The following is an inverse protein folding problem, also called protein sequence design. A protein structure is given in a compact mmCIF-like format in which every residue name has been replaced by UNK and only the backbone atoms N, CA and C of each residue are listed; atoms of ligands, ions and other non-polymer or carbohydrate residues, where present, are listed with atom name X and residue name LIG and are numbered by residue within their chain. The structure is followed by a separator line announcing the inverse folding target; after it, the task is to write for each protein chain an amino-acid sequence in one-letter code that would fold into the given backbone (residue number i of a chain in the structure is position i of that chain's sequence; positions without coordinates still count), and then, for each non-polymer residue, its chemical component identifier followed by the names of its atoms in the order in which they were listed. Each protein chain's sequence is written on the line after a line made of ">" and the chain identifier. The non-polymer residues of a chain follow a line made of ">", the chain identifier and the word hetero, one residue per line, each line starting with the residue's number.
data_IF_704536852429
#
_entry.id   IF_704536852429
#
_cell.length_a   1.000
_cell.length_b   1.000
_cell.length_c   1.000
_cell.angle_alpha   90.00
_cell.angle_beta   90.00
_cell.angle_gamma   90.00
#
_symmetry.space_group_name_H-M   'P 1'
#
loop_
_entity.id
_entity.type
_entity.pdbx_description
1 polymer ?
#
# COMPACT_ATOMS: atom_id res chain seq x y z
N UNK A 1 -30.79 -22.60 45.17
CA UNK A 1 -29.91 -23.00 44.61
C UNK A 1 -30.13 -23.26 43.68
N UNK A 2 -29.69 -22.42 42.56
CA UNK A 2 -29.91 -22.75 41.09
C UNK A 2 -28.64 -23.92 40.35
N UNK A 3 -28.72 -24.41 39.19
CA UNK A 3 -28.68 -25.71 38.99
C UNK A 3 -27.42 -25.61 38.18
N UNK A 4 -26.26 -27.12 38.10
CA UNK A 4 -25.35 -27.00 37.10
C UNK A 4 -25.52 -26.71 35.37
N UNK A 5 -24.33 -25.79 34.87
CA UNK A 5 -24.69 -25.37 33.66
C UNK A 5 -23.62 -26.30 33.25
N UNK A 6 -23.85 -26.65 31.41
CA UNK A 6 -23.19 -27.83 31.28
C UNK A 6 -21.52 -27.59 30.34
N UNK A 7 -20.69 -28.28 31.09
CA UNK A 7 -19.46 -28.02 29.93
C UNK A 7 -19.14 -27.72 28.91
N UNK A 8 -18.52 -26.56 29.07
CA UNK A 8 -18.01 -26.00 27.42
C UNK A 8 -17.57 -27.25 26.29
N UNK A 9 -17.90 -26.74 25.08
CA UNK A 9 -17.10 -27.87 23.88
C UNK A 9 -15.81 -27.31 24.34
N UNK A 10 -15.18 -28.32 24.14
CA UNK A 10 -13.35 -28.48 24.13
C UNK A 10 -13.02 -27.98 22.69
N UNK A 11 -12.83 -26.99 22.51
CA UNK A 11 -12.35 -26.44 20.78
C UNK A 11 -10.90 -26.80 21.36
N UNK A 12 -10.39 -27.81 20.42
CA UNK A 12 -9.01 -28.52 20.22
C UNK A 12 -8.15 -27.00 20.05
N UNK A 13 -7.28 -26.97 20.48
CA UNK A 13 -5.86 -26.63 20.60
C UNK A 13 -5.64 -25.36 19.94
N UNK A 14 -4.53 -24.34 20.62
CA UNK A 14 -3.48 -23.38 20.43
C UNK A 14 -4.33 -21.95 20.59
N UNK A 15 -4.87 -21.69 22.32
CA UNK A 15 -4.25 -20.44 22.50
C UNK A 15 -4.76 -20.73 23.96
N UNK A 16 -4.34 -21.63 24.64
CA UNK A 16 -4.99 -22.00 26.32
C UNK A 16 -3.93 -21.65 27.43
N UNK A 17 -2.86 -20.44 27.06
CA UNK A 17 -2.13 -19.72 27.41
C UNK A 17 -2.76 -18.55 28.40
N UNK A 18 -3.58 -18.77 29.24
CA UNK A 18 -4.60 -18.16 30.25
C UNK A 18 -4.38 -16.40 29.69
N UNK A 19 -5.17 -16.00 28.69
CA UNK A 19 -6.12 -15.00 28.83
C UNK A 19 -7.01 -14.99 30.33
N UNK A 20 -6.70 -14.35 31.15
CA UNK A 20 -7.09 -14.16 32.65
C UNK A 20 -9.05 -15.28 32.58
N UNK A 21 -8.33 -15.55 34.41
CA UNK A 21 -9.81 -16.59 34.25
C UNK A 21 -11.26 -15.84 33.84
N UNK A 22 -12.05 -16.31 33.36
CA UNK A 22 -13.19 -15.93 33.18
C UNK A 22 -12.93 -14.41 31.72
N UNK A 23 -12.10 -15.16 30.96
CA UNK A 23 -12.33 -14.64 29.47
C UNK A 23 -11.95 -15.52 28.30
N UNK A 24 -13.34 -15.20 27.34
CA UNK A 24 -13.32 -16.40 25.99
C UNK A 24 -12.47 -15.76 24.89
N UNK A 25 -11.63 -16.17 24.00
CA UNK A 25 -11.17 -16.02 22.65
C UNK A 25 -12.35 -16.19 21.42
N UNK A 26 -13.07 -15.18 21.27
CA UNK A 26 -14.08 -15.14 20.32
C UNK A 26 -13.34 -15.13 18.80
N UNK A 27 -12.24 -14.28 18.33
CA UNK A 27 -11.77 -14.71 17.11
C UNK A 27 -10.50 -14.57 17.39
N UNK A 28 -9.66 -14.98 16.44
CA UNK A 28 -8.07 -15.11 16.33
C UNK A 28 -7.55 -14.85 15.25
N UNK A 29 -7.06 -13.74 14.92
CA UNK A 29 -6.23 -13.04 14.15
C UNK A 29 -4.93 -13.34 14.02
N UNK A 30 -4.06 -12.85 13.15
CA UNK A 30 -2.76 -13.15 12.74
C UNK A 30 -1.93 -12.63 13.71
N UNK A 31 -1.83 -11.60 14.34
CA UNK A 31 -1.12 -10.91 15.22
C UNK A 31 -2.09 -10.23 16.64
N UNK A 32 -3.49 -10.05 16.39
CA UNK A 32 -4.23 -9.84 17.47
C UNK A 32 -5.80 -10.77 17.42
N UNK A 33 -5.91 -10.94 19.00
CA UNK A 33 -7.37 -11.80 19.80
C UNK A 33 -8.28 -11.13 19.62
N UNK A 34 -9.28 -11.14 19.31
CA UNK A 34 -10.82 -10.53 19.91
C UNK A 34 -10.99 -11.24 20.79
N UNK A 35 -11.30 -10.91 23.01
CA UNK A 35 -11.56 -11.67 23.72
C UNK A 35 -12.95 -10.86 23.95
N UNK A 36 -13.79 -11.49 24.94
CA UNK A 36 -14.55 -11.45 25.73
C UNK A 36 -14.69 -12.27 27.07
N UNK A 37 -15.43 -11.00 27.90
CA UNK A 37 -15.65 -11.80 29.36
C UNK A 37 -17.13 -10.95 29.47
N UNK A 38 -17.58 -11.44 30.44
CA UNK A 38 -19.33 -11.55 31.08
C UNK A 38 -20.03 -10.65 30.91
N UNK A 39 -18.57 -9.12 30.66
CA UNK A 39 -19.35 -7.78 30.70
C UNK A 39 -18.40 -6.72 29.95
N UNK A 40 -17.69 -7.31 29.20
CA UNK A 40 -16.48 -6.33 28.48
C UNK A 40 -15.84 -7.43 27.51
N UNK A 41 -15.40 -6.51 26.73
CA UNK A 41 -14.73 -7.08 25.26
C UNK A 41 -13.11 -6.37 25.05
N UNK A 42 -12.30 -6.86 24.27
CA UNK A 42 -10.95 -6.53 24.46
C UNK A 42 -10.10 -6.95 23.41
N UNK A 43 -8.83 -6.43 22.77
CA UNK A 43 -8.12 -7.33 21.39
C UNK A 43 -6.76 -7.04 22.66
N UNK A 44 -6.43 -8.51 22.52
CA UNK A 44 -5.10 -8.96 22.89
C UNK A 44 -3.94 -8.62 21.77
N UNK A 45 -2.80 -8.30 22.18
CA UNK A 45 -1.64 -8.42 20.52
C UNK A 45 -0.67 -9.67 21.64
N UNK A 46 -0.78 -10.75 20.46
CA UNK A 46 0.21 -12.08 20.63
C UNK A 46 1.37 -12.10 20.78
N UNK A 47 2.08 -11.03 20.22
CA UNK A 47 3.50 -11.00 20.11
C UNK A 47 4.19 -10.03 21.08
N UNK A 48 3.31 -8.95 21.78
CA UNK A 48 3.87 -8.39 22.72
C UNK A 48 3.24 -9.12 24.11
N UNK A 49 2.52 -9.96 24.26
CA UNK A 49 1.57 -10.59 25.40
C UNK A 49 0.90 -9.71 26.47
N UNK A 50 0.04 -8.89 25.77
CA UNK A 50 -0.30 -7.65 26.23
C UNK A 50 -1.76 -7.27 25.77
N UNK A 51 -2.41 -6.55 26.68
CA UNK A 51 -3.90 -6.20 26.11
C UNK A 51 -3.87 -4.90 25.48
N UNK A 52 -3.79 -4.42 24.31
CA UNK A 52 -3.88 -3.60 23.42
C UNK A 52 -4.84 -2.16 24.23
N UNK A 53 -6.07 -2.65 24.00
CA UNK A 53 -7.52 -2.49 25.15
C UNK A 53 -7.82 -3.32 25.41
N UNK A 54 -9.32 -2.44 26.63
CA UNK A 54 -10.71 -3.30 26.92
C UNK A 54 -11.25 -2.34 27.30
N UNK A 55 -12.91 -2.80 26.78
CA UNK A 55 -13.64 -1.94 26.77
C UNK A 55 -14.30 -2.59 27.52
N UNK A 56 -15.41 -1.81 28.48
CA UNK A 56 -16.41 -2.00 29.68
C UNK A 56 -17.85 -1.07 28.90
N UNK A 57 -18.70 -1.64 29.47
CA UNK A 57 -20.17 -0.85 28.98
C UNK A 57 -20.87 -1.38 27.82
N UNK A 58 -21.83 -0.55 26.95
CA UNK A 58 -22.88 -0.78 26.67
C UNK A 58 -21.96 -0.38 24.76
N UNK A 59 -21.88 -1.54 23.98
CA UNK A 59 -21.83 -1.19 22.56
C UNK A 59 -20.33 -1.54 22.61
N UNK A 60 -19.75 -2.34 23.42
CA UNK A 60 -18.18 -2.98 23.82
C UNK A 60 -17.69 -3.60 22.86
N UNK A 61 -18.36 -4.85 22.57
CA UNK A 61 -18.47 -5.86 21.12
C UNK A 61 -18.04 -5.00 20.08
N UNK A 62 -19.08 -4.22 19.50
CA UNK A 62 -18.55 -3.34 18.14
C UNK A 62 -17.63 -2.67 18.23
N UNK A 63 -17.13 -2.02 19.36
CA UNK A 63 -15.58 -1.09 19.38
C UNK A 63 -14.44 -2.11 19.71
N UNK A 64 -14.53 -3.04 20.11
CA UNK A 64 -13.51 -4.20 20.53
C UNK A 64 -13.18 -4.48 18.26
N UNK A 65 -14.31 -5.36 18.27
CA UNK A 65 -14.55 -5.55 16.58
C UNK A 65 -14.09 -4.34 15.66
N UNK A 66 -14.33 -3.25 16.08
CA UNK A 66 -14.01 -2.22 14.93
C UNK A 66 -12.35 -1.96 15.22
N UNK A 67 -11.91 -1.99 16.65
CA UNK A 67 -10.42 -1.97 16.57
C UNK A 67 -9.67 -3.17 16.29
N UNK A 68 -10.08 -4.52 16.43
CA UNK A 68 -9.37 -5.65 16.24
C UNK A 68 -9.39 -5.84 14.90
N UNK A 69 -10.48 -5.10 13.82
CA UNK A 69 -10.77 -5.59 12.41
C UNK A 69 -9.59 -4.13 12.11
N UNK A 70 -9.42 -2.90 12.48
CA UNK A 70 -8.76 -2.39 11.85
C UNK A 70 -7.19 -2.58 12.73
N UNK A 71 -6.78 -3.30 13.55
CA UNK A 71 -5.18 -3.82 13.96
C UNK A 71 -5.19 -4.87 12.87
N UNK A 72 -5.98 -5.96 12.59
CA UNK A 72 -5.16 -7.22 12.23
C UNK A 72 -5.67 -6.70 10.50
N UNK A 73 -6.75 -5.96 10.13
CA UNK A 73 -6.88 -5.78 8.24
C UNK A 73 -6.07 -3.96 7.90
N UNK A 74 -6.42 -3.31 8.94
CA UNK A 74 -5.99 -2.46 8.36
C UNK A 74 -4.84 -1.37 9.25
N UNK A 75 -4.34 -2.20 10.24
CA UNK A 75 -3.08 -1.77 11.27
C UNK A 75 -1.19 -2.26 10.89
N UNK A 76 -1.08 -3.49 10.04
CA UNK A 76 -0.15 -4.15 9.84
C UNK A 76 0.15 -4.12 8.49
N UNK A 77 -0.69 -3.85 7.37
CA UNK A 77 -0.02 -3.81 6.13
C UNK A 77 0.12 -2.54 5.54
N UNK A 78 1.44 -2.04 5.58
CA UNK A 78 1.56 -0.17 4.86
C UNK A 78 0.95 -1.00 3.40
N UNK A 79 0.22 0.08 2.97
CA UNK A 79 -0.78 0.48 1.59
C UNK A 79 -0.13 -0.26 0.60
N UNK A 80 1.11 -0.21 0.57
CA UNK A 80 2.21 -0.71 -0.23
C UNK A 80 2.13 -2.34 -0.87
N UNK A 81 1.89 -3.04 0.27
CA UNK A 81 1.49 -4.75 0.57
C UNK A 81 0.26 -4.76 0.42
N UNK A 82 -0.53 -4.21 0.23
CA UNK A 82 -2.25 -4.11 -0.49
C UNK A 82 -2.21 -3.90 -1.63
N UNK A 83 -1.29 -3.39 -2.23
CA UNK A 83 -1.17 -3.52 -3.69
C UNK A 83 -0.64 -4.63 -3.91
N UNK A 84 -2.24 -5.50 -4.60
CA UNK A 84 -2.22 -6.61 -5.30
C UNK A 84 -1.07 -6.55 -6.16
N UNK A 85 -0.18 -8.13 -6.34
CA UNK A 85 0.86 -7.51 -7.43
C UNK A 85 0.09 -7.20 -8.53
N UNK A 86 -1.16 -7.79 -8.88
CA UNK A 86 -1.46 -6.93 -9.79
C UNK A 86 -1.54 -5.37 -10.11
N UNK A 87 -1.69 -5.04 -8.83
CA UNK A 87 -1.96 -3.08 -8.78
C UNK A 87 -0.39 -3.30 -9.42
N UNK A 88 0.80 -3.28 -8.74
CA UNK A 88 1.91 -3.28 -9.19
C UNK A 88 2.55 -3.59 -10.64
N UNK A 89 2.03 -4.72 -11.05
CA UNK A 89 2.37 -4.94 -12.45
C UNK A 89 1.25 -3.59 -13.42
N UNK A 90 -0.12 -3.53 -13.27
CA UNK A 90 -0.70 -2.46 -14.03
C UNK A 90 0.60 -1.21 -13.76
N UNK A 91 0.82 -0.45 -12.60
CA UNK A 91 1.53 0.78 -12.64
C UNK A 91 2.88 0.66 -13.23
N UNK A 92 3.81 -0.60 -13.44
CA UNK A 92 4.70 -0.39 -14.67
C UNK A 92 4.03 -0.77 -15.72
N UNK A 93 3.25 -1.00 -16.05
CA UNK A 93 2.69 -1.23 -17.63
C UNK A 93 2.41 0.02 -18.00
N UNK A 94 1.34 0.62 -17.25
CA UNK A 94 0.77 1.93 -17.18
C UNK A 94 1.85 3.15 -17.35
N UNK A 95 2.92 3.23 -16.55
CA UNK A 95 3.68 3.55 -16.77
C UNK A 95 5.00 3.36 -17.93
N UNK A 96 5.31 2.78 -18.51
CA UNK A 96 5.81 1.95 -19.54
C UNK A 96 5.79 2.39 -20.64
N UNK A 97 4.28 2.02 -20.72
CA UNK A 97 3.47 2.38 -22.01
C UNK A 97 2.83 3.93 -22.41
N UNK A 98 2.60 4.39 -21.31
CA UNK A 98 2.13 5.65 -20.68
C UNK A 98 3.26 7.25 -21.18
N UNK A 99 4.69 6.57 -20.23
CA UNK A 99 5.12 7.36 -20.28
C UNK A 99 5.96 7.35 -21.77
N UNK A 100 6.08 6.45 -21.74
CA UNK A 100 6.73 6.51 -23.47
C UNK A 100 5.87 6.86 -24.61
N UNK A 101 4.28 7.04 -24.56
CA UNK A 101 3.73 7.51 -25.22
C UNK A 101 4.17 9.29 -25.27
N UNK A 102 3.95 9.68 -23.67
CA UNK A 102 4.07 10.85 -23.25
C UNK A 102 4.96 11.65 -24.09
N UNK A 103 6.18 10.73 -23.59
CA UNK A 103 7.84 11.02 -24.05
C UNK A 103 7.91 11.08 -25.60
N UNK A 104 6.90 10.31 -26.52
CA UNK A 104 7.13 10.42 -28.12
C UNK A 104 5.73 12.08 -28.47
N UNK A 105 5.23 11.93 -27.62
CA UNK A 105 4.43 13.16 -28.00
C UNK A 105 4.92 14.31 -28.06
N UNK A 106 5.79 14.59 -26.75
CA UNK A 106 6.61 15.86 -26.27
C UNK A 106 7.97 16.06 -27.33
N UNK A 107 8.69 15.04 -27.69
CA UNK A 107 9.45 14.86 -28.89
C UNK A 107 8.59 15.14 -30.27
N UNK A 108 7.90 14.66 -30.50
CA UNK A 108 7.58 15.51 -31.79
C UNK A 108 6.53 16.82 -31.86
N UNK A 109 6.30 16.84 -30.69
CA UNK A 109 5.56 18.80 -30.43
C UNK A 109 7.15 19.13 -30.69
N UNK A 110 7.93 19.17 -30.10
CA UNK A 110 9.46 19.75 -30.19
C UNK A 110 9.69 19.95 -31.67
N UNK A 111 10.26 18.96 -31.80
CA UNK A 111 10.47 18.70 -33.41
C UNK A 111 9.70 19.48 -34.34
N UNK A 112 8.82 19.09 -34.41
CA UNK A 112 7.86 19.93 -35.26
C UNK A 112 7.95 21.76 -34.84
N UNK A 113 7.70 21.67 -33.93
CA UNK A 113 7.85 23.35 -33.17
C UNK A 113 9.17 23.69 -33.11
N UNK A 114 10.38 23.34 -33.65
CA UNK A 114 11.84 24.22 -34.11
C UNK A 114 12.34 23.99 -35.31
N UNK A 115 10.74 23.01 -36.32
CA UNK A 115 11.22 23.53 -37.64
C UNK A 115 12.14 21.70 -38.30
N UNK A 116 12.53 21.07 -37.24
CA UNK A 116 13.33 20.11 -37.59
C UNK A 116 12.60 18.77 -38.32
N UNK A 117 12.96 17.78 -38.61
CA UNK A 117 12.42 16.97 -39.95
C UNK A 117 12.50 15.71 -38.97
N UNK A 118 10.89 15.49 -38.73
CA UNK A 118 10.37 14.61 -37.48
C UNK A 118 10.57 13.21 -37.80
N UNK A 119 11.19 12.97 -39.03
CA UNK A 119 12.20 11.65 -39.39
C UNK A 119 13.23 11.30 -38.59
N UNK A 120 14.03 12.75 -38.38
CA UNK A 120 15.09 12.27 -37.32
C UNK A 120 14.72 11.84 -36.28
N UNK A 121 13.29 11.93 -35.76
CA UNK A 121 13.73 10.79 -34.26
C UNK A 121 13.72 9.73 -34.30
N UNK A 122 13.17 8.94 -35.63
CA UNK A 122 13.75 7.30 -35.40
C UNK A 122 15.39 7.16 -35.38
N UNK A 123 16.28 8.11 -35.46
CA UNK A 123 17.49 7.72 -35.89
C UNK A 123 18.03 7.97 -34.53
N UNK A 124 17.39 8.55 -33.59
CA UNK A 124 17.80 8.63 -32.10
C UNK A 124 17.49 7.73 -31.37
N UNK A 125 17.74 6.77 -31.26
CA UNK A 125 17.06 5.72 -30.38
C UNK A 125 17.90 5.70 -29.31
N UNK A 126 18.96 5.64 -28.19
CA UNK A 126 20.05 5.73 -27.13
C UNK A 126 18.92 7.28 -26.64
N UNK A 127 19.35 8.46 -27.40
CA UNK A 127 18.40 9.68 -26.52
C UNK A 127 16.96 9.71 -26.47
N UNK A 128 15.60 8.78 -26.97
CA UNK A 128 14.99 9.03 -26.65
C UNK A 128 14.45 7.65 -25.13
N UNK A 129 15.23 6.66 -25.76
CA UNK A 129 15.18 5.56 -24.43
C UNK A 129 15.71 6.57 -23.53
N UNK A 130 16.75 6.66 -22.84
CA UNK A 130 16.96 7.80 -21.83
C UNK A 130 15.83 8.79 -21.37
N UNK A 131 15.10 9.54 -22.33
CA UNK A 131 14.50 9.93 -21.86
C UNK A 131 13.12 9.49 -21.44
N UNK A 132 12.51 8.34 -22.06
CA UNK A 132 11.78 7.45 -21.31
C UNK A 132 12.28 6.19 -20.37
N UNK A 133 13.28 6.11 -19.75
CA UNK A 133 13.12 5.67 -18.57
C UNK A 133 13.39 6.47 -17.65
N UNK A 134 13.65 7.74 -17.93
CA UNK A 134 13.97 8.80 -16.66
C UNK A 134 11.96 9.08 -16.37
N UNK A 135 11.46 9.41 -17.47
CA UNK A 135 9.97 9.69 -17.36
C UNK A 135 9.70 8.27 -16.90
N UNK A 136 9.80 7.15 -16.91
CA UNK A 136 9.36 6.09 -15.94
C UNK A 136 9.86 6.18 -14.56
N UNK A 137 10.71 6.10 -14.91
CA UNK A 137 11.46 6.46 -13.10
C UNK A 137 10.72 7.51 -12.45
N UNK A 138 10.43 8.75 -13.13
CA UNK A 138 9.57 9.96 -12.20
C UNK A 138 8.25 9.30 -12.12
N UNK A 139 7.15 8.52 -13.11
CA UNK A 139 6.27 7.95 -13.09
C UNK A 139 6.51 6.82 -11.40
N UNK A 140 7.29 6.09 -11.33
CA UNK A 140 7.54 5.10 -10.26
C UNK A 140 7.58 5.87 -8.90
N UNK A 141 8.21 6.88 -9.03
CA UNK A 141 8.51 7.59 -7.95
C UNK A 141 7.24 8.08 -7.35
N UNK A 142 6.13 8.73 -8.96
CA UNK A 142 5.67 9.44 -8.18
C UNK A 142 4.15 8.32 -7.82
N UNK A 143 4.54 7.42 -7.99
CA UNK A 143 3.40 6.51 -7.71
C UNK A 143 3.70 5.87 -6.36
N UNK A 144 4.82 5.74 -6.23
CA UNK A 144 5.49 5.22 -4.96
C UNK A 144 6.20 5.69 -3.99
N UNK A 145 6.61 7.01 -4.00
CA UNK A 145 6.62 8.03 -2.88
C UNK A 145 6.31 7.97 -1.92
N UNK A 146 6.34 7.59 -0.72
CA UNK A 146 5.22 8.39 0.37
C UNK A 146 5.99 9.94 1.05
N UNK A 147 5.53 10.50 -0.08
CA UNK A 147 5.90 11.96 0.36
C UNK A 147 4.38 12.20 -0.10
N UNK A 148 4.59 14.01 0.19
CA UNK A 148 2.78 14.57 0.13
C UNK A 148 2.84 14.63 -1.68
N UNK A 149 1.84 15.05 -1.97
CA UNK A 149 1.17 14.85 -3.27
C UNK A 149 2.18 16.05 -4.35
N UNK A 150 2.35 17.45 -3.34
CA UNK A 150 3.34 18.22 -4.53
C UNK A 150 5.06 17.85 -4.26
N UNK A 151 5.74 17.01 -3.62
CA UNK A 151 6.84 16.56 -3.70
C UNK A 151 6.71 15.53 -4.18
N UNK A 152 5.59 14.63 -4.41
CA UNK A 152 5.94 13.75 -5.93
C UNK A 152 5.45 14.25 -7.36
N UNK A 153 4.77 15.00 -7.02
CA UNK A 153 4.60 15.81 -8.87
C UNK A 153 5.98 16.72 -8.65
N UNK A 154 6.85 17.25 -8.06
CA UNK A 154 7.99 17.46 -8.59
C UNK A 154 9.00 16.81 -8.88
N UNK A 155 9.19 16.02 -8.59
CA UNK A 155 9.65 14.81 -8.72
C UNK A 155 9.62 14.49 -10.02
N UNK A 156 8.41 13.62 -10.23
CA UNK A 156 7.88 13.41 -11.83
C UNK A 156 8.54 14.41 -12.92
N UNK A 157 7.67 15.84 -12.82
CA UNK A 157 8.11 16.73 -13.41
C UNK A 157 9.68 17.10 -13.34
N UNK A 158 10.90 17.02 -12.55
CA UNK A 158 11.98 17.29 -12.58
C UNK A 158 13.42 15.57 -13.58
N UNK A 159 12.18 14.63 -12.96
CA UNK A 159 12.95 13.39 -13.64
C UNK A 159 12.55 13.20 -15.21
N UNK A 160 11.27 13.80 -15.87
CA UNK A 160 11.05 14.17 -17.35
C UNK A 160 11.37 15.15 -17.61
N UNK A 161 12.21 16.48 -17.29
CA UNK A 161 12.59 17.72 -17.70
C UNK A 161 14.29 16.56 -18.11
N UNK A 162 14.78 16.17 -16.86
CA UNK A 162 16.30 15.34 -17.18
C UNK A 162 16.01 14.77 -18.55
N UNK A 163 15.08 13.89 -18.46
CA UNK A 163 15.14 13.05 -20.01
C UNK A 163 15.18 13.64 -20.64
N UNK A 164 14.22 14.60 -21.01
CA UNK A 164 14.04 15.35 -22.28
C UNK A 164 15.56 16.71 -22.76
N UNK A 165 16.05 16.98 -21.03
CA UNK A 165 17.35 17.77 -21.56
C UNK A 165 18.43 16.86 -22.37
N UNK A 166 18.48 15.61 -21.44
CA UNK A 166 19.55 14.75 -21.66
C UNK A 166 19.30 14.16 -23.55
N UNK A 167 17.91 14.05 -24.14
CA UNK A 167 17.55 14.16 -25.45
C UNK A 167 18.12 15.20 -25.98
N UNK A 168 17.96 16.14 -26.04
CA UNK A 168 18.44 17.18 -26.55
C UNK A 168 20.22 17.49 -26.90
N UNK A 169 20.56 17.25 -25.50
CA UNK A 169 21.73 17.67 -25.57
C UNK A 169 22.33 16.84 -26.46
N UNK A 170 21.87 15.57 -26.47
CA UNK A 170 22.57 14.34 -27.66
C UNK A 170 22.34 14.35 -28.78
N UNK A 171 21.30 15.29 -29.15
CA UNK A 171 20.37 15.40 -30.67
C UNK A 171 20.99 16.69 -31.21
N UNK A 172 21.80 17.74 -30.43
CA UNK A 172 22.53 18.98 -30.98
C UNK A 172 24.21 18.28 -31.08
#
# INVERSE_FOLDING_TARGET
>A
MPSALPAPPQSRGLAEESLAPGVTVVQCGRRYFLASSDWAWGVWDQQTRSWVRWFEGERTRDRAWLLWDRLENHGGISFWRRATPLWITLHVILGFVGMGFVIAMLGYALTVGTGHDPESIGTHGVPVAMAWFSAFGGWLAFVYLRKPLGVRIRVLAAATIVGVLAWLLSAA
#
